data_IF_617543964161
#
_entry.id   IF_617543964161
#
_cell.length_a   1.000
_cell.length_b   1.000
_cell.length_c   1.000
_cell.angle_alpha   90.00
_cell.angle_beta   90.00
_cell.angle_gamma   90.00
#
_symmetry.space_group_name_H-M   'P 1'
#
loop_
_entity.id
_entity.type
_entity.pdbx_description
1 polymer ?
#
# COMPACT_ATOMS: atom_id res chain seq x y z
N UNK A 1 -26.35 -18.75 9.26
CA UNK A 1 -25.33 -17.56 8.57
C UNK A 1 -26.84 -16.82 7.63
N UNK A 2 -26.66 -15.74 8.34
CA UNK A 2 -28.04 -14.90 7.05
C UNK A 2 -27.94 -14.65 5.62
N UNK A 3 -29.43 -15.25 5.31
CA UNK A 3 -29.05 -15.27 3.66
C UNK A 3 -28.67 -14.54 3.14
N UNK A 4 -28.55 -13.15 3.80
CA UNK A 4 -28.59 -11.69 2.98
C UNK A 4 -26.87 -11.88 1.96
N UNK A 5 -25.79 -12.61 2.00
CA UNK A 5 -25.05 -12.49 1.20
C UNK A 5 -24.92 -13.61 0.53
N UNK A 6 -25.87 -14.53 0.13
CA UNK A 6 -25.95 -15.35 -0.58
C UNK A 6 -24.91 -16.97 -0.72
N UNK A 7 -24.07 -16.72 0.71
CA UNK A 7 -23.09 -17.77 1.27
C UNK A 7 -23.22 -19.04 1.68
N UNK A 8 -24.54 -18.67 1.83
CA UNK A 8 -25.20 -20.34 2.77
C UNK A 8 -24.71 -21.59 2.08
N UNK A 9 -25.38 -21.26 0.53
CA UNK A 9 -25.42 -22.94 0.16
C UNK A 9 -23.92 -22.96 -0.80
N UNK A 10 -23.18 -22.01 -0.72
CA UNK A 10 -21.86 -22.18 -1.61
C UNK A 10 -20.82 -22.52 -0.69
N UNK A 11 -20.92 -22.13 0.92
CA UNK A 11 -19.83 -22.06 1.96
C UNK A 11 -20.36 -23.68 1.99
N UNK A 12 -21.55 -24.78 2.10
CA UNK A 12 -21.89 -25.95 1.69
C UNK A 12 -21.45 -26.94 0.81
N UNK A 13 -21.10 -26.20 0.01
CA UNK A 13 -20.31 -26.89 -1.82
C UNK A 13 -18.66 -26.41 -1.14
N UNK A 14 -18.62 -25.90 -0.82
CA UNK A 14 -17.23 -26.07 -0.54
C UNK A 14 -16.71 -26.92 0.86
N UNK A 15 -17.79 -26.94 1.35
CA UNK A 15 -17.49 -28.17 2.65
C UNK A 15 -17.30 -29.39 2.00
N UNK A 16 -18.30 -29.55 1.06
CA UNK A 16 -18.58 -31.02 0.34
C UNK A 16 -17.03 -30.79 -0.09
N UNK A 17 -16.68 -29.66 -1.09
CA UNK A 17 -15.47 -30.23 -1.99
C UNK A 17 -14.59 -30.47 -1.42
N UNK A 18 -14.13 -29.73 0.04
CA UNK A 18 -13.26 -29.89 0.62
C UNK A 18 -12.90 -31.86 1.15
N UNK A 19 -14.26 -32.07 1.39
CA UNK A 19 -14.31 -33.48 2.10
C UNK A 19 -14.19 -34.71 0.96
N UNK A 20 -14.52 -33.92 0.16
CA UNK A 20 -14.45 -35.34 -1.57
C UNK A 20 -13.10 -35.31 -2.13
N UNK A 21 -12.14 -33.96 -2.02
CA UNK A 21 -10.64 -34.04 -2.27
C UNK A 21 -9.95 -34.77 -0.95
N UNK A 22 -10.16 -34.75 0.08
CA UNK A 22 -9.36 -35.33 1.12
C UNK A 22 -9.62 -36.97 1.02
N UNK A 23 -10.99 -37.25 0.73
CA UNK A 23 -11.50 -38.80 0.58
C UNK A 23 -10.77 -39.41 -0.66
N UNK A 24 -10.63 -38.51 -1.64
CA UNK A 24 -9.89 -38.78 -3.15
C UNK A 24 -8.19 -38.96 -2.65
N UNK A 25 -7.77 -38.19 -1.90
CA UNK A 25 -6.19 -38.10 -1.37
C UNK A 25 -6.30 -39.62 -1.14
N UNK A 26 -7.34 -40.58 -0.53
CA UNK A 26 -6.75 -41.56 0.31
C UNK A 26 -7.09 -42.28 -0.19
N UNK A 27 -7.98 -42.53 -1.40
CA UNK A 27 -8.65 -43.14 -2.38
C UNK A 27 -7.25 -43.57 -3.29
N UNK A 28 -7.04 -42.76 -3.61
CA UNK A 28 -5.66 -43.24 -4.75
C UNK A 28 -4.85 -43.75 -4.35
N UNK A 29 -4.52 -43.59 -2.60
CA UNK A 29 -3.52 -44.27 -2.37
C UNK A 29 -3.62 -45.45 -2.04
N UNK A 30 -4.38 -46.69 -2.78
CA UNK A 30 -5.51 -47.96 -2.88
C UNK A 30 -6.08 -48.08 -1.71
N UNK A 31 -5.80 -47.07 -0.53
CA UNK A 31 -6.55 -47.30 0.32
C UNK A 31 -8.26 -47.71 0.76
N UNK A 32 -9.26 -48.33 1.58
CA UNK A 32 -9.72 -47.92 1.91
C UNK A 32 -10.04 -47.52 3.25
N UNK A 33 -11.16 -45.94 3.58
CA UNK A 33 -10.43 -44.89 4.40
C UNK A 33 -10.57 -45.78 5.83
N UNK A 34 -9.81 -45.95 6.64
CA UNK A 34 -9.99 -46.49 8.13
C UNK A 34 -11.03 -45.49 8.75
N UNK A 35 -11.45 -45.69 9.95
CA UNK A 35 -12.09 -45.11 11.03
C UNK A 35 -11.52 -43.88 11.24
N UNK A 36 -10.33 -44.37 11.69
CA UNK A 36 -9.46 -43.15 12.25
C UNK A 36 -8.63 -42.15 11.50
N UNK A 37 -8.88 -42.92 9.69
CA UNK A 37 -8.88 -41.67 9.06
C UNK A 37 -9.57 -40.57 7.81
N UNK A 38 -10.86 -41.49 8.56
CA UNK A 38 -12.18 -40.79 8.68
C UNK A 38 -12.09 -39.54 9.39
N UNK A 39 -12.08 -39.68 10.64
CA UNK A 39 -12.28 -38.84 12.08
C UNK A 39 -10.81 -37.78 11.88
N UNK A 40 -9.75 -38.33 11.23
CA UNK A 40 -9.19 -36.69 10.62
C UNK A 40 -9.22 -35.82 9.96
N UNK A 41 -10.17 -36.56 8.91
CA UNK A 41 -10.50 -35.46 7.61
C UNK A 41 -11.41 -34.93 8.35
N UNK A 42 -12.89 -35.67 9.16
CA UNK A 42 -13.78 -34.62 9.60
C UNK A 42 -13.40 -33.42 10.81
N UNK A 43 -12.08 -33.92 11.28
CA UNK A 43 -11.34 -33.11 12.52
C UNK A 43 -10.84 -31.68 11.26
N UNK A 44 -9.56 -32.53 10.26
CA UNK A 44 -9.49 -31.35 9.64
C UNK A 44 -10.12 -30.42 8.47
N UNK A 45 -11.69 -30.63 7.91
CA UNK A 45 -12.40 -29.99 7.83
C UNK A 45 -13.14 -29.14 8.48
N UNK A 46 -13.08 -29.65 9.71
CA UNK A 46 -13.42 -28.32 10.92
C UNK A 46 -12.42 -27.77 11.23
N UNK A 47 -11.21 -27.78 11.33
CA UNK A 47 -10.26 -26.91 11.34
C UNK A 47 -9.94 -26.04 10.25
N UNK A 48 -10.37 -25.97 8.71
CA UNK A 48 -10.32 -25.33 7.78
C UNK A 48 -11.31 -24.54 7.46
N UNK A 49 -12.22 -25.34 7.88
CA UNK A 49 -13.34 -24.72 7.34
C UNK A 49 -14.12 -23.64 8.02
N UNK A 50 -14.33 -23.90 9.78
CA UNK A 50 -14.71 -22.97 11.06
C UNK A 50 -14.39 -21.79 10.38
N UNK A 51 -12.88 -21.07 10.53
CA UNK A 51 -12.60 -19.92 10.49
C UNK A 51 -12.83 -18.92 8.74
N UNK A 52 -13.77 -19.77 8.19
CA UNK A 52 -13.96 -19.54 7.01
C UNK A 52 -15.83 -19.22 7.27
N UNK A 53 -16.17 -19.90 7.55
CA UNK A 53 -17.83 -20.08 7.76
C UNK A 53 -17.89 -18.88 8.90
N UNK A 54 -16.89 -18.33 10.09
CA UNK A 54 -17.05 -17.87 10.81
C UNK A 54 -17.31 -16.24 10.35
N UNK A 55 -15.96 -15.86 9.42
CA UNK A 55 -15.99 -14.99 8.10
C UNK A 55 -17.18 -14.36 7.71
N UNK A 56 -17.96 -15.46 7.08
CA UNK A 56 -18.73 -15.40 6.06
C UNK A 56 -20.39 -15.12 6.54
N UNK A 57 -20.40 -15.60 8.21
CA UNK A 57 -21.73 -15.68 9.13
C UNK A 57 -21.34 -13.93 9.93
N UNK A 58 -20.05 -13.47 10.32
CA UNK A 58 -20.22 -12.49 10.86
C UNK A 58 -20.23 -11.02 9.53
N UNK A 59 -20.07 -11.26 7.94
CA UNK A 59 -20.32 -10.09 7.28
C UNK A 59 -21.53 -10.64 7.11
N UNK A 60 -22.64 -11.39 7.05
CA UNK A 60 -23.40 -11.40 7.02
C UNK A 60 -24.77 -10.32 7.61
N UNK A 61 -24.30 -10.85 8.82
CA UNK A 61 -24.62 -10.01 10.08
C UNK A 61 -24.85 -8.81 10.17
N UNK A 62 -22.73 -8.42 9.84
CA UNK A 62 -23.45 -7.11 9.67
C UNK A 62 -23.68 -6.40 8.83
N UNK A 63 -23.56 -6.94 7.34
CA UNK A 63 -24.60 -6.31 6.23
C UNK A 63 -26.31 -6.39 6.34
N UNK A 64 -26.44 -7.41 6.95
CA UNK A 64 -27.61 -7.20 7.32
C UNK A 64 -28.60 -6.32 8.73
N UNK A 65 -27.64 -6.26 9.65
CA UNK A 65 -27.78 -4.56 10.21
C UNK A 65 -27.36 -3.38 9.57
N UNK A 66 -26.53 -3.30 8.76
CA UNK A 66 -26.30 -2.30 8.30
C UNK A 66 -27.80 -2.14 7.61
N UNK A 67 -28.30 -3.04 6.56
CA UNK A 67 -29.55 -2.58 5.58
C UNK A 67 -30.52 -2.37 6.54
N UNK A 68 -30.84 -3.16 7.75
CA UNK A 68 -31.96 -3.29 8.66
C UNK A 68 -32.12 -1.97 9.41
N UNK A 69 -31.28 -0.97 9.09
CA UNK A 69 -31.06 -0.03 10.08
C UNK A 69 -30.50 -0.34 11.71
N UNK A 70 -29.82 -1.21 12.01
CA UNK A 70 -29.97 -1.38 13.30
C UNK A 70 -29.29 -0.70 14.37
N UNK A 71 -28.66 0.77 13.91
CA UNK A 71 -29.12 1.83 14.56
C UNK A 71 -29.03 3.23 13.87
N UNK A 72 -29.42 4.20 14.78
CA UNK A 72 -29.33 5.76 14.30
C UNK A 72 -28.10 5.80 13.38
N UNK A 73 -27.36 5.65 13.74
CA UNK A 73 -25.74 5.76 13.32
C UNK A 73 -25.45 5.19 11.91
N UNK A 74 -26.36 3.59 11.34
CA UNK A 74 -26.13 2.80 10.60
C UNK A 74 -27.01 3.43 9.44
N UNK A 75 -28.06 3.41 9.57
CA UNK A 75 -28.76 4.83 9.41
C UNK A 75 -27.88 5.37 8.67
N UNK A 76 -27.31 6.38 8.97
CA UNK A 76 -26.73 7.46 8.72
C UNK A 76 -25.40 6.94 7.86
N UNK A 77 -24.83 6.00 8.36
CA UNK A 77 -23.95 5.38 7.00
C UNK A 77 -24.90 4.95 6.02
N UNK A 78 -25.72 4.17 6.13
CA UNK A 78 -26.94 3.44 4.87
C UNK A 78 -27.16 4.57 3.52
N UNK A 79 -27.32 5.40 4.33
CA UNK A 79 -28.54 6.96 3.49
C UNK A 79 -27.41 7.55 3.38
N UNK A 80 -26.26 8.16 3.82
CA UNK A 80 -25.65 9.18 3.09
C UNK A 80 -24.04 8.56 3.17
N UNK A 81 -23.70 7.68 3.65
CA UNK A 81 -22.26 7.27 3.21
C UNK A 81 -21.68 6.30 1.74
N UNK A 82 -23.25 4.89 2.18
CA UNK A 82 -22.54 4.05 1.53
C UNK A 82 -23.01 4.48 0.18
N UNK A 83 -24.11 5.32 -0.50
CA UNK A 83 -24.26 5.65 -2.01
C UNK A 83 -23.33 6.47 -2.34
N UNK A 84 -22.17 6.90 -2.08
CA UNK A 84 -20.76 7.70 -2.17
C UNK A 84 -19.83 6.74 -2.48
N UNK A 85 -19.85 5.44 -1.63
CA UNK A 85 -18.92 4.32 -1.45
C UNK A 85 -18.36 3.76 -2.90
N UNK A 86 -17.45 3.96 -3.31
CA UNK A 86 -16.49 3.45 -4.77
C UNK A 86 -17.08 2.60 -4.94
N UNK A 87 -17.68 1.73 -6.18
CA UNK A 87 -18.18 0.55 -5.59
C UNK A 87 -17.39 -0.52 -5.94
N UNK A 88 -15.66 -0.04 -6.35
CA UNK A 88 -14.61 -1.07 -6.48
C UNK A 88 -14.38 -1.56 -4.83
N UNK A 89 -14.86 -0.65 -4.20
CA UNK A 89 -14.81 -1.40 -2.34
C UNK A 89 -15.90 -2.14 -2.36
N UNK A 90 -16.92 -2.14 -2.72
CA UNK A 90 -18.17 -3.36 -2.84
C UNK A 90 -17.24 -4.67 -3.44
N UNK A 91 -17.08 -4.28 -4.70
CA UNK A 91 -16.62 -5.36 -5.76
C UNK A 91 -15.29 -5.79 -5.26
N UNK A 92 -14.67 -5.48 -4.05
CA UNK A 92 -13.06 -6.11 -3.37
C UNK A 92 -13.71 -6.74 -2.26
N UNK A 93 -14.52 -6.33 -1.72
CA UNK A 93 -14.96 -7.14 -0.07
C UNK A 93 -15.93 -8.12 -1.01
N UNK A 94 -16.80 -8.47 -2.12
CA UNK A 94 -17.48 -9.67 -2.89
C UNK A 94 -16.07 -10.58 -3.37
N UNK A 95 -15.21 -10.09 -3.88
CA UNK A 95 -14.22 -10.51 -4.38
C UNK A 95 -13.33 -11.49 -3.30
N UNK A 96 -13.15 -10.53 -1.76
CA UNK A 96 -12.59 -11.33 -0.76
C UNK A 96 -13.61 -12.26 -0.31
N UNK A 97 -14.78 -12.68 -0.47
CA UNK A 97 -15.33 -13.36 0.08
C UNK A 97 -16.05 -14.54 -1.34
N UNK A 98 -15.16 -14.65 -2.49
CA UNK A 98 -15.54 -15.50 -3.12
C UNK A 98 -13.82 -16.39 -3.16
N UNK A 99 -12.56 -15.44 -3.49
CA UNK A 99 -11.37 -15.69 -3.82
C UNK A 99 -10.54 -17.54 -2.86
N UNK A 100 -11.05 -17.58 -1.69
CA UNK A 100 -11.12 -18.16 -0.77
C UNK A 100 -12.18 -19.46 -0.71
N UNK A 101 -12.86 -19.80 -1.85
CA UNK A 101 -13.79 -20.62 -2.18
C UNK A 101 -12.26 -22.15 -2.58
N UNK A 102 -13.02 -23.49 -1.72
CA UNK A 102 -12.08 -24.37 -2.25
C UNK A 102 -12.55 -25.38 -3.46
N UNK A 103 -11.95 -25.16 -4.52
CA UNK A 103 -11.95 -25.79 -5.86
C UNK A 103 -12.11 -27.62 -5.17
N UNK A 104 -12.89 -28.28 -5.93
CA UNK A 104 -12.86 -29.66 -6.04
C UNK A 104 -11.70 -30.01 -7.25
N UNK A 105 -10.27 -30.22 -6.96
CA UNK A 105 -9.18 -30.87 -7.33
C UNK A 105 -9.00 -31.78 -8.38
N UNK A 106 -9.93 -32.48 -8.13
CA UNK A 106 -9.81 -33.90 -9.21
C UNK A 106 -10.77 -34.07 -10.22
N UNK A 107 -11.53 -32.39 -10.29
CA UNK A 107 -12.41 -32.53 -11.80
C UNK A 107 -11.74 -31.37 -12.60
N UNK A 108 -11.82 -31.21 -13.68
CA UNK A 108 -11.10 -30.35 -14.84
C UNK A 108 -12.05 -29.12 -14.28
N UNK A 109 -11.16 -27.82 -14.64
CA UNK A 109 -11.42 -26.68 -14.13
C UNK A 109 -12.50 -25.90 -15.02
N UNK A 110 -13.46 -25.62 -14.87
CA UNK A 110 -14.05 -24.56 -15.94
C UNK A 110 -13.09 -23.04 -16.16
N UNK A 111 -13.32 -23.73 -18.20
CA UNK A 111 -12.78 -22.21 -18.12
C UNK A 111 -12.77 -21.35 -18.09
N UNK A 112 -12.60 -20.08 -17.45
CA UNK A 112 -12.83 -19.03 -16.83
C UNK A 112 -11.95 -17.41 -17.83
N UNK A 113 -12.72 -16.65 -18.37
CA UNK A 113 -12.00 -15.53 -18.83
C UNK A 113 -11.25 -14.69 -17.92
N UNK A 114 -9.79 -14.56 -18.05
CA UNK A 114 -8.64 -13.65 -18.02
C UNK A 114 -8.65 -12.47 -17.44
N UNK A 115 -9.96 -12.29 -17.11
CA UNK A 115 -10.01 -10.52 -16.46
C UNK A 115 -10.73 -11.01 -15.47
N UNK A 116 -11.35 -12.35 -14.86
CA UNK A 116 -11.36 -12.26 -13.29
C UNK A 116 -10.31 -12.15 -12.34
N UNK A 117 -10.83 -12.38 -11.02
CA UNK A 117 -9.90 -11.78 -9.98
C UNK A 117 -9.80 -13.26 -9.68
N UNK A 118 -8.72 -14.25 -9.52
CA UNK A 118 -7.63 -15.40 -9.12
C UNK A 118 -7.98 -15.91 -7.66
N UNK A 119 -8.53 -17.32 -8.33
CA UNK A 119 -8.89 -17.57 -6.40
C UNK A 119 -7.02 -17.17 -5.69
N UNK A 120 -7.48 -17.57 -4.29
CA UNK A 120 -6.36 -17.36 -3.72
C UNK A 120 -4.92 -18.97 -3.81
N UNK A 121 -5.55 -19.92 -4.38
CA UNK A 121 -4.40 -21.54 -4.89
C UNK A 121 -4.26 -20.64 -5.92
N UNK A 122 -4.68 -19.65 -6.84
CA UNK A 122 -3.98 -19.50 -7.96
C UNK A 122 -3.01 -18.42 -7.74
N UNK A 123 -2.60 -17.73 -7.12
CA UNK A 123 -1.62 -16.54 -7.07
C UNK A 123 -0.37 -17.13 -5.96
N UNK A 124 0.47 -16.13 -6.58
CA UNK A 124 1.37 -16.52 -5.60
C UNK A 124 2.14 -15.81 -4.16
N UNK A 125 1.01 -15.15 -3.93
CA UNK A 125 0.81 -14.28 -3.02
C UNK A 125 -0.09 -15.64 -1.48
N UNK A 126 0.40 -15.48 -0.87
CA UNK A 126 -0.53 -16.04 0.31
C UNK A 126 -1.19 -14.85 0.99
N UNK A 127 -2.11 -14.61 0.90
CA UNK A 127 -2.81 -13.67 1.65
C UNK A 127 -2.94 -13.66 2.94
N UNK A 128 -2.56 -13.50 4.18
CA UNK A 128 -3.07 -13.55 5.44
C UNK A 128 -3.15 -12.41 6.30
N UNK A 129 -4.30 -12.02 7.05
CA UNK A 129 -4.10 -10.81 7.71
C UNK A 129 -3.00 -10.80 8.75
N UNK A 130 -2.29 -9.44 8.96
CA UNK A 130 -1.25 -9.49 10.24
C UNK A 130 -1.80 -9.39 11.39
N UNK A 131 -0.89 -9.92 12.14
CA UNK A 131 -1.30 -10.37 13.80
C UNK A 131 -1.29 -8.86 14.31
N UNK A 132 -2.17 -9.07 15.74
CA UNK A 132 -2.45 -7.46 16.53
C UNK A 132 -0.93 -6.81 17.12
N UNK A 133 -0.11 -8.00 17.01
CA UNK A 133 1.17 -7.61 18.36
C UNK A 133 2.00 -7.62 17.26
N UNK A 134 2.31 -7.47 15.95
CA UNK A 134 3.01 -7.29 14.90
C UNK A 134 2.87 -5.32 14.43
N UNK A 135 1.46 -5.59 14.28
CA UNK A 135 0.79 -4.05 13.88
C UNK A 135 1.50 -3.35 15.10
N UNK A 136 0.74 -3.60 16.27
CA UNK A 136 1.09 -2.54 17.69
C UNK A 136 2.63 -2.28 17.60
N UNK A 137 3.31 -3.16 17.47
CA UNK A 137 5.04 -3.08 17.51
C UNK A 137 5.12 -2.07 16.21
N UNK A 138 4.78 -2.30 14.95
CA UNK A 138 5.55 -1.36 13.95
C UNK A 138 4.48 0.06 14.50
N UNK A 139 3.72 0.10 14.47
CA UNK A 139 3.20 1.73 15.21
C UNK A 139 3.50 2.14 16.39
N UNK A 140 4.60 1.04 17.32
CA UNK A 140 4.75 1.78 18.48
C UNK A 140 6.42 2.38 17.56
N UNK A 141 7.04 1.25 16.62
CA UNK A 141 8.26 2.08 16.38
C UNK A 141 8.08 3.14 16.03
N UNK A 142 7.05 3.31 14.78
CA UNK A 142 6.80 4.67 13.80
C UNK A 142 6.84 6.04 14.98
N UNK A 143 6.22 5.76 16.27
CA UNK A 143 5.75 7.06 16.98
C UNK A 143 7.09 7.29 17.40
N UNK A 144 8.02 5.90 18.27
CA UNK A 144 8.86 6.45 18.83
C UNK A 144 9.97 7.20 17.78
N UNK A 145 10.38 6.59 16.50
CA UNK A 145 11.31 7.09 15.52
C UNK A 145 10.64 8.60 15.36
N UNK A 146 9.47 9.03 15.01
CA UNK A 146 8.86 10.50 14.95
C UNK A 146 9.15 11.10 16.69
N UNK A 147 8.82 10.80 17.59
CA UNK A 147 9.30 11.27 18.57
C UNK A 147 11.05 11.41 18.86
N UNK A 148 12.26 10.78 18.20
CA UNK A 148 13.37 11.50 18.58
C UNK A 148 13.66 12.46 18.68
N UNK A 149 13.64 13.16 17.95
CA UNK A 149 13.93 14.95 17.78
C UNK A 149 13.76 15.45 19.05
N UNK A 150 12.84 14.96 19.64
CA UNK A 150 12.30 15.92 21.15
C UNK A 150 13.36 15.10 22.36
N UNK A 151 14.09 13.95 21.96
CA UNK A 151 14.56 13.14 23.00
C UNK A 151 16.21 13.31 22.85
N UNK A 152 16.78 14.06 21.88
CA UNK A 152 17.88 14.37 21.63
C UNK A 152 18.09 15.84 22.19
N UNK A 153 19.39 16.27 22.65
CA UNK A 153 19.56 17.50 23.65
C UNK A 153 20.25 18.53 22.43
N UNK A 154 19.20 19.67 22.62
CA UNK A 154 19.45 20.60 21.35
C UNK A 154 20.30 21.65 22.32
N UNK A 155 21.84 21.56 22.19
CA UNK A 155 22.68 22.25 22.60
C UNK A 155 22.84 23.72 21.81
N UNK A 156 21.89 24.14 22.56
CA UNK A 156 21.77 25.88 21.78
C UNK A 156 23.25 27.01 21.98
N UNK A 157 24.18 26.25 22.32
CA UNK A 157 25.20 27.28 22.38
C UNK A 157 26.35 26.63 21.96
N UNK A 158 26.68 26.98 20.56
CA UNK A 158 27.62 26.76 19.90
C UNK A 158 28.09 27.75 18.68
N UNK A 159 28.36 28.86 19.24
CA UNK A 159 28.77 30.27 18.15
C UNK A 159 29.73 30.50 17.65
N UNK A 160 30.49 29.59 17.16
CA UNK A 160 31.30 29.27 15.94
C UNK A 160 31.51 28.60 14.72
N UNK A 161 30.83 29.32 13.69
CA UNK A 161 30.89 29.08 12.17
C UNK A 161 31.62 27.22 11.52
N UNK A 162 30.58 27.00 11.63
CA UNK A 162 30.99 26.21 9.75
C UNK A 162 29.93 26.68 8.75
N UNK A 163 30.00 27.00 7.68
CA UNK A 163 29.37 27.65 6.59
C UNK A 163 27.81 26.53 6.82
N UNK A 164 26.79 27.42 7.02
CA UNK A 164 25.51 26.73 7.59
C UNK A 164 24.80 26.25 6.35
N UNK A 165 25.41 24.63 6.44
CA UNK A 165 25.18 23.81 5.68
C UNK A 165 23.46 23.22 5.88
N UNK A 166 22.64 24.17 6.10
CA UNK A 166 21.28 23.93 6.56
C UNK A 166 20.71 25.47 5.84
N UNK A 167 21.79 26.27 5.21
CA UNK A 167 21.55 27.55 4.44
C UNK A 167 21.57 27.66 2.83
N UNK A 168 22.50 26.14 3.05
CA UNK A 168 23.12 25.73 1.07
C UNK A 168 22.10 25.98 0.31
N UNK A 169 21.95 26.56 -0.75
CA UNK A 169 21.02 26.12 -1.73
C UNK A 169 20.69 24.65 -2.18
N UNK A 170 21.72 23.70 -2.05
CA UNK A 170 21.79 22.46 -2.25
C UNK A 170 20.90 21.66 -1.21
N UNK A 171 21.07 22.09 0.02
CA UNK A 171 20.88 21.19 1.01
C UNK A 171 19.11 21.69 1.02
N UNK A 172 18.61 22.59 0.81
CA UNK A 172 17.30 23.05 0.84
C UNK A 172 16.42 22.32 0.02
N UNK A 173 17.19 22.22 -1.44
CA UNK A 173 16.53 21.54 -2.72
C UNK A 173 16.41 20.31 -2.62
N UNK A 174 17.22 19.17 -1.86
CA UNK A 174 17.48 18.16 -1.47
C UNK A 174 16.98 17.39 -0.54
N UNK A 175 16.22 18.52 0.66
CA UNK A 175 15.29 18.51 1.60
C UNK A 175 13.80 18.65 1.31
N UNK A 176 13.73 19.63 0.43
CA UNK A 176 12.36 19.65 -0.55
C UNK A 176 11.69 18.47 -1.68
N UNK A 177 13.04 18.20 -2.23
CA UNK A 177 12.93 16.78 -3.05
C UNK A 177 12.23 15.82 -1.80
N UNK A 178 13.04 15.77 -0.82
CA UNK A 178 12.87 14.35 0.28
C UNK A 178 11.20 14.39 0.26
N UNK A 179 10.81 15.27 0.90
CA UNK A 179 8.99 15.86 1.51
C UNK A 179 8.63 15.78 0.21
N UNK A 180 8.74 16.11 -0.97
CA UNK A 180 8.09 15.62 -2.91
C UNK A 180 7.91 14.43 -2.80
N UNK A 181 8.95 13.34 -2.60
CA UNK A 181 9.26 12.38 -2.24
C UNK A 181 7.82 11.24 -1.74
N UNK A 182 7.50 11.86 -0.82
CA UNK A 182 6.66 11.17 0.52
C UNK A 182 5.14 12.07 0.06
N UNK A 183 5.01 12.91 -0.25
CA UNK A 183 3.90 13.45 -0.74
C UNK A 183 3.28 12.86 -2.26
N UNK A 184 4.63 12.44 -2.91
CA UNK A 184 4.22 11.32 -4.35
C UNK A 184 3.41 10.72 -4.16
N UNK A 185 4.13 9.59 -2.79
CA UNK A 185 3.65 8.62 -2.35
C UNK A 185 2.60 8.65 -2.06
N UNK A 186 2.10 9.42 -0.93
CA UNK A 186 0.56 9.51 -0.83
C UNK A 186 -0.49 10.24 -1.60
N UNK A 187 -0.03 10.75 -2.45
CA UNK A 187 -0.69 11.30 -3.52
C UNK A 187 -1.06 9.62 -4.47
N UNK A 188 -0.23 8.59 -5.19
CA UNK A 188 -0.37 7.43 -5.64
C UNK A 188 -1.37 6.55 -5.00
N UNK A 189 -1.36 6.29 -3.62
CA UNK A 189 -1.58 5.76 -2.11
C UNK A 189 -3.21 6.39 -1.84
N UNK A 190 -3.40 7.25 -2.26
CA UNK A 190 -4.43 7.91 -2.29
C UNK A 190 -5.94 7.15 -2.85
N UNK A 191 -5.08 7.62 -4.24
CA UNK A 191 -6.35 6.76 -5.00
C UNK A 191 -6.52 5.20 -5.43
N UNK A 192 -6.08 4.58 -4.32
CA UNK A 192 -6.05 2.84 -4.13
C UNK A 192 -7.14 3.00 -3.27
N UNK A 193 -7.76 2.17 -3.87
CA UNK A 193 -9.47 1.76 -2.65
C UNK A 193 -9.71 1.17 -1.65
N UNK A 194 -8.05 0.06 -1.33
CA UNK A 194 -7.88 0.11 -0.06
C UNK A 194 -8.18 0.80 1.25
N UNK A 195 -7.57 2.03 0.96
CA UNK A 195 -7.37 3.20 2.03
C UNK A 195 -9.19 4.14 1.69
N UNK A 196 -9.58 4.29 0.64
CA UNK A 196 -10.53 5.09 0.47
C UNK A 196 -11.79 5.44 1.28
N UNK A 197 -11.94 4.40 2.43
CA UNK A 197 -12.85 5.12 3.40
C UNK A 197 -12.32 5.93 5.29
N UNK A 198 -10.70 5.66 4.85
CA UNK A 198 -9.89 6.17 6.15
C UNK A 198 -9.59 7.80 5.84
N UNK A 199 -8.61 7.75 6.75
CA UNK A 199 -8.01 9.24 6.84
C UNK A 199 -6.86 9.62 5.85
N UNK A 200 -7.00 8.29 5.36
CA UNK A 200 -6.07 8.65 4.20
C UNK A 200 -6.34 8.28 2.92
N UNK A 201 -7.57 8.91 2.70
CA UNK A 201 -8.20 9.36 1.59
C UNK A 201 -7.74 10.54 0.44
N UNK A 202 -7.00 11.32 1.19
CA UNK A 202 -6.85 12.42 0.88
C UNK A 202 -5.17 12.86 1.39
N UNK A 203 -4.18 12.67 0.56
CA UNK A 203 -2.67 13.88 1.03
C UNK A 203 -2.57 15.21 1.41
N UNK A 204 -3.66 15.58 1.01
CA UNK A 204 -3.74 17.46 1.75
C UNK A 204 -3.48 17.64 3.09
N UNK A 205 -4.72 16.93 3.95
CA UNK A 205 -4.57 17.12 4.96
C UNK A 205 -3.39 16.76 6.15
N UNK A 206 -2.59 15.40 5.62
CA UNK A 206 -1.10 15.85 6.14
C UNK A 206 0.11 16.63 5.49
N UNK A 207 -0.69 16.77 4.37
CA UNK A 207 0.98 17.78 4.29
C UNK A 207 0.98 19.06 4.62
N UNK A 208 -0.89 19.95 5.16
CA UNK A 208 -1.02 20.76 5.65
C UNK A 208 -0.64 20.34 7.56
N UNK A 209 -0.61 19.42 7.65
CA UNK A 209 -0.66 18.92 9.21
C UNK A 209 1.14 18.77 9.50
N UNK A 210 2.12 18.17 8.30
CA UNK A 210 3.42 18.58 7.86
C UNK A 210 3.81 20.18 7.99
N UNK A 211 3.16 20.69 7.86
CA UNK A 211 3.92 22.39 7.53
C UNK A 211 3.48 22.77 9.05
N UNK A 212 2.68 22.13 10.14
CA UNK A 212 2.04 22.65 11.15
C UNK A 212 2.93 22.04 11.77
N UNK A 213 3.07 20.67 12.13
CA UNK A 213 3.42 19.91 13.36
C UNK A 213 4.98 19.52 13.13
N UNK A 214 5.45 19.77 11.89
CA UNK A 214 6.85 19.08 11.16
C UNK A 214 6.76 18.06 10.58
N UNK A 215 7.53 17.81 9.31
CA UNK A 215 7.22 15.92 9.02
C UNK A 215 7.40 14.89 9.32
N UNK A 216 8.63 14.95 10.36
CA UNK A 216 8.82 13.83 11.56
C UNK A 216 7.49 13.09 11.83
N UNK A 217 6.59 13.84 12.58
CA UNK A 217 5.39 13.45 13.64
C UNK A 217 4.04 13.50 12.36
N UNK A 218 3.85 14.13 10.68
CA UNK A 218 3.50 14.28 10.11
C UNK A 218 3.27 12.66 9.67
N UNK A 219 4.47 12.46 9.28
CA UNK A 219 5.15 10.94 8.56
C UNK A 219 4.82 9.60 9.66
N UNK A 220 5.28 10.18 11.12
CA UNK A 220 4.52 8.77 11.99
C UNK A 220 3.41 8.59 12.09
N UNK A 221 2.55 9.46 12.09
CA UNK A 221 1.40 9.36 12.32
C UNK A 221 0.69 9.00 11.08
N UNK A 222 0.84 9.31 9.85
CA UNK A 222 0.38 8.72 9.12
C UNK A 222 1.06 6.97 8.20
N UNK A 223 2.61 7.03 8.41
CA UNK A 223 2.80 5.59 9.46
C UNK A 223 1.90 4.50 9.91
N UNK A 224 1.92 5.04 10.83
CA UNK A 224 1.04 4.22 12.12
C UNK A 224 -0.55 4.07 11.25
N UNK A 225 -1.10 4.72 10.53
CA UNK A 225 -2.35 4.83 10.34
C UNK A 225 -2.24 3.99 9.09
N UNK A 226 -1.20 3.87 8.04
CA UNK A 226 -1.32 3.26 7.50
C UNK A 226 -0.94 1.59 7.51
N UNK A 227 -0.22 1.05 8.73
CA UNK A 227 -0.17 -0.21 8.85
C UNK A 227 -1.55 -0.40 9.49
N UNK A 228 -2.05 0.45 10.68
CA UNK A 228 -3.40 -0.35 11.27
C UNK A 228 -4.22 -0.69 9.83
N UNK A 229 -4.19 0.15 9.16
CA UNK A 229 -5.55 -0.02 7.55
C UNK A 229 -4.87 -0.39 6.67
N UNK A 230 -4.00 -1.25 6.32
CA UNK A 230 -3.85 -2.46 5.53
C UNK A 230 -3.37 -4.08 6.43
N UNK A 231 -3.96 -3.76 8.07
CA UNK A 231 -3.78 -5.19 8.26
C UNK A 231 -4.68 -6.10 7.80
N UNK A 232 -5.85 -5.76 7.10
CA UNK A 232 -6.77 -6.85 6.87
C UNK A 232 -6.01 -7.53 5.58
N UNK A 233 -6.79 -9.16 5.70
CA UNK A 233 -6.30 -10.23 4.62
C UNK A 233 -6.57 -9.32 2.92
N UNK A 234 -7.96 -9.19 2.26
CA UNK A 234 -8.02 -8.69 1.67
C UNK A 234 -7.14 -7.54 0.52
N UNK A 235 -6.62 -6.72 1.76
CA UNK A 235 -5.52 -5.51 1.28
C UNK A 235 -4.26 -6.57 0.59
N UNK A 236 -4.28 -7.66 0.72
CA UNK A 236 -2.87 -8.39 -0.11
C UNK A 236 -3.63 -8.63 -1.41
N UNK A 237 -4.46 -9.10 -0.94
CA UNK A 237 -5.66 -10.03 -2.18
C UNK A 237 -6.91 -10.63 -1.40
N UNK A 238 -8.06 -10.15 -2.43
CA UNK A 238 -8.30 -9.48 -4.04
C UNK A 238 -8.03 -8.20 -4.08
N UNK A 239 -7.83 -7.18 -2.89
CA UNK A 239 -8.35 -5.86 -3.36
C UNK A 239 -7.66 -5.13 -4.69
N UNK A 240 -8.46 -4.57 -5.48
CA UNK A 240 -7.31 -3.70 -6.74
C UNK A 240 -7.06 -2.96 -6.30
N UNK A 241 -5.20 -2.96 -6.86
CA UNK A 241 -4.14 -2.26 -6.47
C UNK A 241 -4.20 -0.97 -7.19
N UNK A 242 -4.61 -1.02 -8.53
CA UNK A 242 -5.13 -0.63 -9.63
C UNK A 242 -5.04 0.94 -9.41
N UNK A 243 -4.46 2.09 -9.71
CA UNK A 243 -4.66 3.32 -9.70
C UNK A 243 -5.84 4.04 -11.25
N UNK A 244 -6.76 4.47 -10.63
CA UNK A 244 -7.63 4.74 -11.58
C UNK A 244 -7.19 5.31 -13.08
N UNK A 245 -7.62 5.13 -14.50
CA UNK A 245 -6.34 4.94 -15.41
C UNK A 245 -5.97 6.53 -15.64
N UNK A 246 -7.63 7.42 -14.88
CA UNK A 246 -7.30 9.19 -15.35
C UNK A 246 -6.12 9.85 -14.32
N UNK A 247 -6.24 9.39 -13.30
CA UNK A 247 -5.30 9.66 -12.66
C UNK A 247 -4.10 9.30 -12.72
N UNK A 248 -3.65 7.68 -13.00
CA UNK A 248 -2.55 7.56 -13.14
C UNK A 248 -1.71 8.58 -14.82
N UNK A 249 -2.99 8.54 -15.82
CA UNK A 249 -2.32 10.00 -16.85
C UNK A 249 -2.16 11.34 -16.18
N UNK A 250 -2.93 11.57 -15.29
CA UNK A 250 -3.13 12.90 -14.38
C UNK A 250 -1.63 13.09 -14.09
N UNK A 251 -0.98 11.95 -13.09
CA UNK A 251 0.11 12.29 -12.19
C UNK A 251 1.72 12.32 -13.61
N UNK A 252 1.74 12.23 -14.42
CA UNK A 252 2.89 12.15 -15.69
C UNK A 252 2.42 13.52 -16.20
N UNK A 253 1.36 14.16 -16.04
CA UNK A 253 1.18 15.68 -16.53
C UNK A 253 1.37 16.72 -15.30
N UNK A 254 0.81 16.29 -13.94
CA UNK A 254 0.90 17.19 -12.99
C UNK A 254 2.61 16.88 -12.27
N UNK A 255 3.16 15.96 -12.54
CA UNK A 255 4.74 16.16 -12.41
C UNK A 255 5.48 17.35 -12.30
N UNK A 256 5.90 17.71 -13.82
CA UNK A 256 6.42 18.87 -14.14
C UNK A 256 6.25 20.01 -13.27
N UNK A 257 4.50 20.40 -13.35
CA UNK A 257 4.16 21.51 -12.80
C UNK A 257 4.54 21.49 -10.95
N UNK A 258 3.95 20.49 -10.67
CA UNK A 258 4.17 20.14 -9.36
C UNK A 258 6.24 20.05 -8.88
N UNK A 259 6.69 19.84 -9.18
CA UNK A 259 8.37 19.61 -8.94
C UNK A 259 8.83 20.98 -9.10
N UNK A 260 8.22 22.08 -10.33
CA UNK A 260 8.66 23.59 -10.87
C UNK A 260 7.64 24.72 -9.84
N UNK A 261 6.65 23.74 -8.52
CA UNK A 261 6.19 24.73 -7.77
C UNK A 261 6.95 25.44 -6.93
N UNK A 262 7.94 24.92 -6.77
CA UNK A 262 8.54 26.40 -5.64
C UNK A 262 9.11 26.86 -6.43
N UNK A 263 9.57 27.25 -7.59
CA UNK A 263 9.84 28.61 -8.35
C UNK A 263 8.99 28.83 -8.91
N UNK A 264 7.59 28.51 -9.23
CA UNK A 264 6.29 29.28 -9.71
C UNK A 264 5.90 30.29 -8.64
N UNK A 265 5.64 29.20 -7.39
CA UNK A 265 5.05 29.87 -6.25
C UNK A 265 5.89 31.02 -5.37
N UNK A 266 7.19 31.07 -5.84
CA UNK A 266 8.41 32.17 -4.88
C UNK A 266 7.64 33.18 -4.76
N UNK A 267 7.07 33.79 -5.58
CA UNK A 267 7.29 35.64 -6.29
C UNK A 267 5.07 36.14 -6.24
N UNK A 268 4.49 34.73 -5.69
CA UNK A 268 3.05 34.91 -5.95
C UNK A 268 2.75 35.33 -4.51
N UNK A 269 2.38 36.64 -4.19
CA UNK A 269 2.29 37.03 -2.91
C UNK A 269 0.61 36.76 -3.13
N UNK A 270 -0.40 36.47 -2.62
CA UNK A 270 -1.97 36.10 -2.78
C UNK A 270 -1.91 35.76 -1.27
N UNK A 271 -2.36 37.64 -0.27
CA UNK A 271 -2.50 37.49 0.76
C UNK A 271 -2.84 36.38 1.88
N UNK A 272 -3.51 35.19 1.67
CA UNK A 272 -3.86 33.96 2.28
C UNK A 272 -2.61 33.09 1.88
N UNK A 273 -1.90 32.92 0.85
CA UNK A 273 -1.06 31.99 0.78
C UNK A 273 0.39 32.30 1.22
N UNK A 274 0.26 33.32 2.02
CA UNK A 274 1.71 33.72 2.93
C UNK A 274 2.17 32.65 3.77
N UNK A 275 0.93 32.16 4.47
CA UNK A 275 0.55 31.18 5.65
C UNK A 275 0.73 29.97 5.00
N UNK A 276 1.55 29.17 3.41
CA UNK A 276 0.85 28.11 3.16
C UNK A 276 2.56 28.27 2.21
N UNK A 277 3.18 29.12 2.01
CA UNK A 277 4.51 29.47 1.10
C UNK A 277 5.76 27.41 1.36
N UNK A 278 5.26 27.17 2.56
CA UNK A 278 6.25 25.92 2.28
C UNK A 278 5.36 24.62 1.97
N UNK A 279 4.25 24.41 2.59
CA UNK A 279 3.21 23.39 1.87
C UNK A 279 2.67 23.47 0.86
N UNK A 280 2.79 24.79 -0.51
CA UNK A 280 2.28 25.00 -1.43
C UNK A 280 2.68 23.47 -2.71
N UNK A 281 4.33 23.78 -2.77
CA UNK A 281 4.85 22.48 -3.61
C UNK A 281 4.16 21.23 -3.73
N UNK A 282 4.30 20.61 -2.52
CA UNK A 282 3.27 19.27 -2.61
C UNK A 282 2.33 19.41 -2.22
N UNK A 283 1.56 20.16 -1.56
CA UNK A 283 -0.02 20.17 -2.07
C UNK A 283 -0.44 20.17 -3.56
N UNK A 284 0.41 20.76 -4.76
CA UNK A 284 0.13 21.07 -6.35
C UNK A 284 -0.09 19.84 -6.51
N UNK A 285 0.75 18.66 -6.50
CA UNK A 285 0.71 17.38 -6.85
C UNK A 285 -0.64 16.90 -6.77
N UNK A 286 -1.06 16.17 -5.71
CA UNK A 286 -2.71 16.17 -5.10
C UNK A 286 -3.45 16.99 -5.67
N UNK A 287 -3.68 18.20 -6.05
CA UNK A 287 -4.19 18.87 -6.35
C UNK A 287 -4.71 19.08 -8.07
N UNK A 288 -3.80 18.89 -8.49
CA UNK A 288 -3.75 18.91 -10.09
C UNK A 288 -3.96 17.37 -10.41
N UNK A 289 -3.34 16.59 -9.97
CA UNK A 289 -3.55 15.08 -10.28
C UNK A 289 -5.42 15.06 -10.10
N UNK A 290 -5.65 15.53 -8.92
CA UNK A 290 -7.28 15.88 -8.83
C UNK A 290 -8.20 16.11 -9.83
N UNK A 291 -7.77 17.60 -10.27
CA UNK A 291 -8.33 18.45 -11.55
C UNK A 291 -8.40 18.20 -12.74
N UNK A 292 -6.61 17.13 -13.32
CA UNK A 292 -6.93 16.88 -14.18
C UNK A 292 -7.31 14.97 -14.49
N UNK A 293 -7.31 14.55 -13.41
CA UNK A 293 -8.12 13.33 -13.43
C UNK A 293 -9.36 13.63 -13.28
N UNK A 294 -9.78 14.78 -13.39
CA UNK A 294 -12.20 15.20 -13.43
C UNK A 294 -11.81 15.11 -14.92
N UNK A 295 -11.00 16.03 -15.55
CA UNK A 295 -10.93 16.19 -17.14
C UNK A 295 -10.56 15.07 -18.21
N UNK A 296 -9.90 14.06 -17.38
CA UNK A 296 -9.61 12.85 -18.31
C UNK A 296 -10.80 11.93 -17.79
N UNK A 297 -12.04 12.11 -17.02
CA UNK A 297 -13.00 11.14 -16.63
C UNK A 297 -13.65 10.65 -18.07
N UNK A 298 -13.42 9.25 -18.77
CA UNK A 298 -13.80 9.00 -19.61
C UNK A 298 -15.12 8.08 -18.68
N UNK A 299 -16.13 8.58 -19.14
CA UNK A 299 -17.68 7.74 -18.50
C UNK A 299 -17.35 6.85 -19.23
N UNK A 300 -18.15 5.66 -18.23
CA UNK A 300 -17.78 4.40 -19.08
C UNK A 300 -17.08 3.37 -18.70
N UNK A 301 -15.71 3.88 -18.64
CA UNK A 301 -14.49 3.20 -17.98
C UNK A 301 -13.86 2.25 -17.18
N UNK A 302 -14.42 3.01 -16.07
CA UNK A 302 -14.11 3.02 -14.82
C UNK A 302 -14.37 1.49 -14.01
N UNK A 303 -15.44 1.00 -14.46
CA UNK A 303 -16.27 -0.56 -14.32
C UNK A 303 -15.53 -1.56 -15.01
N UNK A 304 -14.40 -1.51 -15.46
CA UNK A 304 -13.67 -2.52 -16.49
C UNK A 304 -13.13 -3.25 -15.60
N UNK A 305 -13.13 -4.52 -14.94
CA UNK A 305 -12.12 -5.69 -14.37
C UNK A 305 -11.10 -5.30 -14.67
N UNK A 306 -10.59 -5.28 -16.13
CA UNK A 306 -9.37 -5.33 -16.36
C UNK A 306 -8.64 -3.75 -16.09
N UNK A 307 -9.44 -2.78 -15.46
CA UNK A 307 -8.87 -1.60 -15.02
C UNK A 307 -8.49 -1.50 -13.37
N UNK A 308 -9.24 -2.59 -13.06
CA UNK A 308 -9.31 -2.54 -11.42
C UNK A 308 -8.45 -3.80 -10.79
N UNK A 309 -8.23 -4.38 -11.75
CA UNK A 309 -7.02 -5.86 -11.16
C UNK A 309 -6.37 -6.15 -12.63
N UNK A 310 -6.00 -4.95 -13.15
CA UNK A 310 -5.32 -4.99 -14.12
C UNK A 310 -3.95 -3.99 -13.75
N UNK A 311 -2.85 -4.01 -14.73
CA UNK A 311 -1.71 -3.39 -14.37
C UNK A 311 -1.88 -2.24 -15.68
N UNK A 312 -3.02 -1.60 -16.05
CA UNK A 312 -2.76 -0.72 -17.08
C UNK A 312 -1.96 0.78 -16.48
N UNK A 313 -2.00 1.12 -15.29
CA UNK A 313 -1.82 1.72 -14.26
C UNK A 313 -0.22 2.26 -14.38
N UNK A 314 0.27 0.99 -14.22
CA UNK A 314 1.90 0.47 -14.77
C UNK A 314 2.65 1.70 -15.33
N UNK A 315 2.50 1.57 -16.84
CA UNK A 315 2.46 2.42 -18.13
C UNK A 315 2.73 3.75 -17.93
N UNK A 316 1.67 3.95 -16.35
CA UNK A 316 2.07 5.18 -16.48
C UNK A 316 2.53 5.85 -15.22
N UNK A 317 2.46 5.05 -14.08
CA UNK A 317 2.92 5.30 -12.96
C UNK A 317 4.46 4.98 -12.90
N UNK A 318 5.26 4.30 -13.63
CA UNK A 318 6.71 3.65 -13.51
C UNK A 318 7.45 4.87 -14.67
N UNK A 319 6.75 5.52 -15.66
CA UNK A 319 8.06 6.49 -16.02
C UNK A 319 7.98 7.55 -14.72
N UNK A 320 6.47 8.24 -13.78
CA UNK A 320 6.08 8.53 -12.61
C UNK A 320 7.01 8.70 -11.54
N UNK A 321 7.31 7.56 -11.40
CA UNK A 321 8.18 6.67 -9.96
C UNK A 321 9.56 7.08 -10.79
N UNK A 322 9.86 6.93 -12.00
CA UNK A 322 11.33 7.19 -12.36
C UNK A 322 11.92 8.27 -12.86
N UNK A 323 11.25 9.23 -13.19
CA UNK A 323 11.58 10.94 -13.05
C UNK A 323 11.71 11.53 -11.43
N UNK A 324 10.64 10.80 -10.52
CA UNK A 324 11.16 11.72 -10.24
C UNK A 324 12.35 10.81 -8.75
N UNK A 325 12.71 9.62 -8.89
CA UNK A 325 14.31 9.29 -8.75
C UNK A 325 15.11 9.94 -9.41
N UNK A 326 14.89 10.27 -10.26
CA UNK A 326 16.33 10.84 -11.14
C UNK A 326 16.34 12.13 -10.45
N UNK A 327 15.14 13.23 -10.61
CA UNK A 327 15.29 14.55 -9.80
C UNK A 327 16.05 13.95 -8.52
N UNK A 328 15.67 13.17 -7.68
CA UNK A 328 15.64 13.27 -6.67
C UNK A 328 17.35 12.93 -6.38
N UNK A 329 17.92 11.44 -6.91
CA UNK A 329 19.03 11.18 -7.17
C UNK A 329 20.12 11.66 -7.55
N UNK A 330 20.10 13.15 -8.45
CA UNK A 330 20.62 14.12 -9.09
C UNK A 330 20.67 15.11 -7.64
N UNK A 331 19.58 15.58 -7.35
CA UNK A 331 19.47 16.26 -5.88
C UNK A 331 20.49 15.91 -4.71
N UNK A 332 20.48 14.60 -4.66
CA UNK A 332 21.33 13.73 -3.48
C UNK A 332 22.61 14.20 -4.13
N UNK A 333 23.15 13.68 -4.68
CA UNK A 333 24.90 13.72 -4.92
C UNK A 333 25.14 15.38 -5.68
N UNK A 334 24.14 15.98 -6.24
CA UNK A 334 24.55 17.87 -5.66
C UNK A 334 24.70 17.80 -4.09
N UNK A 335 24.36 17.49 -3.43
CA UNK A 335 24.05 18.31 -1.95
C UNK A 335 25.08 17.04 -1.53
N UNK A 336 25.46 15.94 -1.48
CA UNK A 336 26.52 15.36 -1.22
C UNK A 336 28.03 15.86 -1.18
N UNK A 337 28.13 16.17 -2.70
CA UNK A 337 29.50 16.68 -3.82
C UNK A 337 29.86 17.93 -3.23
N UNK A 338 28.80 19.18 -3.32
CA UNK A 338 28.76 20.54 -2.84
C UNK A 338 29.06 20.77 -1.48
N UNK A 339 27.89 20.38 -0.36
CA UNK A 339 28.03 20.29 1.06
C UNK A 339 28.75 19.50 2.07
N UNK A 340 28.43 18.54 1.82
CA UNK A 340 28.84 17.28 2.55
C UNK A 340 30.14 16.87 2.35
N UNK A 341 30.69 16.52 1.81
CA UNK A 341 31.78 16.14 1.15
C UNK A 341 32.77 17.39 2.03
N UNK A 342 32.69 18.72 1.38
CA UNK A 342 33.41 19.61 2.37
C UNK A 342 34.09 19.69 3.58
N UNK A 343 32.54 19.32 4.04
CA UNK A 343 32.41 19.25 5.57
C UNK A 343 32.97 18.23 6.31
N UNK A 344 33.07 17.37 5.73
CA UNK A 344 33.24 15.59 6.18
C UNK A 344 35.14 16.08 6.74
N UNK A 345 34.72 16.17 8.28
CA UNK A 345 36.37 16.33 8.86
C UNK A 345 36.28 17.22 9.98
N UNK A 346 35.28 18.23 9.62
CA UNK A 346 35.57 19.09 10.44
C UNK A 346 34.44 19.61 11.62
N UNK A 347 33.44 18.54 12.21
CA UNK A 347 32.45 18.98 12.73
C UNK A 347 33.27 18.43 14.03
N UNK A 348 32.66 19.34 15.03
CA UNK A 348 32.48 19.20 16.86
C UNK A 348 30.95 18.65 16.88
N UNK A 349 30.31 18.16 17.63
CA UNK A 349 29.60 17.08 18.35
C UNK A 349 27.96 17.92 17.87
N UNK A 350 28.19 19.22 17.77
CA UNK A 350 26.43 19.91 17.79
C UNK A 350 25.94 20.03 16.25
N UNK A 351 24.80 19.16 15.97
CA UNK A 351 24.19 19.22 14.39
C UNK A 351 23.13 20.50 14.92
N UNK A 352 22.80 21.26 13.65
CA UNK A 352 21.57 21.92 13.37
C UNK A 352 20.03 21.18 13.51
N UNK A 353 19.31 22.15 14.16
CA UNK A 353 18.04 21.56 14.61
C UNK A 353 17.04 20.95 13.46
N UNK A 354 17.44 21.43 12.10
CA UNK A 354 17.07 21.11 10.84
C UNK A 354 17.68 19.82 10.33
N UNK A 355 18.95 19.65 10.62
CA UNK A 355 19.70 18.74 10.18
C UNK A 355 18.85 16.99 11.22
N UNK A 356 18.56 17.50 12.81
CA UNK A 356 18.23 16.55 13.37
C UNK A 356 16.76 15.94 13.15
N UNK A 357 15.92 17.16 12.36
CA UNK A 357 14.90 16.80 11.72
C UNK A 357 14.28 15.71 10.36
N UNK A 358 15.67 16.28 10.17
CA UNK A 358 15.67 15.36 8.66
C UNK A 358 16.48 14.05 8.74
N UNK A 359 17.50 13.83 9.51
CA UNK A 359 17.72 12.44 10.26
C UNK A 359 16.90 11.77 11.16
N UNK A 360 15.77 12.27 11.10
CA UNK A 360 14.32 11.74 12.02
C UNK A 360 13.40 11.43 10.67
N UNK A 361 13.69 12.12 9.59
CA UNK A 361 12.73 11.65 8.80
C UNK A 361 13.71 10.54 7.59
N UNK A 362 14.62 10.54 7.60
CA UNK A 362 15.51 9.09 7.44
C UNK A 362 15.12 8.06 8.04
N UNK A 363 15.36 8.53 9.61
CA UNK A 363 15.40 7.14 9.65
C UNK A 363 13.75 6.53 10.07
N UNK A 364 12.61 7.16 9.58
CA UNK A 364 11.38 6.91 9.27
C UNK A 364 11.05 6.31 7.86
N UNK A 365 11.75 7.04 7.07
CA UNK A 365 11.74 6.08 5.74
C UNK A 365 12.73 4.79 5.49
N UNK A 366 13.70 4.64 6.68
CA UNK A 366 14.42 3.55 6.76
C UNK A 366 13.17 2.75 7.29
N UNK A 367 12.75 2.89 8.36
CA UNK A 367 11.47 2.32 8.91
C UNK A 367 10.15 1.82 8.10
N UNK A 368 9.68 2.37 7.23
CA UNK A 368 8.91 2.59 6.07
C UNK A 368 9.05 1.34 5.34
N UNK A 369 10.84 1.56 5.10
CA UNK A 369 11.13 0.63 3.79
C UNK A 369 11.55 -1.04 4.26
N UNK A 370 11.61 -1.12 5.23
CA UNK A 370 12.14 -2.51 5.95
C UNK A 370 10.55 -2.98 6.53
N UNK A 371 9.63 -1.90 6.97
CA UNK A 371 8.11 -2.46 7.23
C UNK A 371 7.83 -2.98 6.02
N UNK A 372 7.87 -2.53 4.85
CA UNK A 372 7.54 -2.66 3.72
C UNK A 372 7.93 -3.94 2.91
N UNK A 373 9.40 -4.29 3.62
CA UNK A 373 10.10 -5.84 2.94
C UNK A 373 9.62 -6.71 3.64
N UNK A 374 9.45 -6.33 5.10
CA UNK A 374 8.75 -7.87 6.20
C UNK A 374 7.37 -7.84 5.74
N UNK A 375 6.56 -7.17 5.53
CA UNK A 375 5.31 -7.08 5.36
C UNK A 375 5.25 -7.75 4.03
N UNK A 376 5.81 -7.41 2.54
CA UNK A 376 5.89 -8.08 1.47
C UNK A 376 6.54 -9.78 1.87
N UNK A 377 7.23 -9.95 2.48
CA UNK A 377 8.22 -11.56 2.80
C UNK A 377 6.68 -12.27 3.96
N UNK A 378 6.45 -11.80 4.54
CA UNK A 378 5.42 -12.67 5.31
C UNK A 378 4.27 -13.23 4.85
N UNK A 379 4.01 -12.45 3.33
CA UNK A 379 2.95 -12.79 2.80
C UNK A 379 3.49 -13.83 1.05
N UNK A 380 4.91 -14.04 1.12
CA UNK A 380 5.48 -14.39 -0.01
C UNK A 380 5.62 -14.04 -1.22
N UNK A 381 5.47 -12.44 -1.11
CA UNK A 381 5.64 -11.43 -2.41
C UNK A 381 7.08 -11.32 -2.86
N UNK A 382 7.72 -10.78 -1.52
CA UNK A 382 8.83 -10.99 -1.47
C UNK A 382 9.78 -12.20 -0.96
N UNK A 383 10.42 -12.84 -2.05
CA UNK A 383 11.23 -14.65 -1.66
C UNK A 383 13.11 -13.96 -1.21
N UNK A 384 13.67 -12.80 -1.23
CA UNK A 384 14.28 -12.53 -0.73
C UNK A 384 14.65 -12.14 1.15
N UNK A 385 16.04 -12.88 1.42
CA UNK A 385 16.16 -12.95 2.82
C UNK A 385 16.33 -11.48 3.37
N UNK A 386 15.47 -11.08 4.52
CA UNK A 386 15.15 -9.61 5.34
C UNK A 386 16.53 -9.01 5.20
N UNK A 387 17.57 -9.48 6.05
CA UNK A 387 19.03 -9.26 5.91
C UNK A 387 18.98 -8.55 4.63
N UNK A 388 19.14 -8.89 3.61
CA UNK A 388 19.44 -8.82 2.33
C UNK A 388 18.90 -7.41 1.94
N UNK A 389 17.18 -7.82 2.06
CA UNK A 389 16.60 -6.47 1.71
C UNK A 389 17.20 -4.81 2.70
N UNK A 390 17.53 -5.62 4.16
CA UNK A 390 17.90 -4.33 5.18
C UNK A 390 19.23 -3.71 4.35
N UNK A 391 20.35 -4.69 3.72
CA UNK A 391 21.39 -4.30 3.00
C UNK A 391 20.99 -3.33 1.80
N UNK A 392 20.13 -3.31 1.38
CA UNK A 392 20.27 -2.84 0.01
C UNK A 392 19.20 -1.59 0.44
N UNK A 393 18.27 -1.30 1.06
CA UNK A 393 17.90 -0.01 1.73
C UNK A 393 19.18 0.63 2.32
N UNK A 394 20.14 0.10 3.34
CA UNK A 394 21.10 1.19 3.70
C UNK A 394 21.88 1.66 2.71
N UNK A 395 22.63 0.95 1.61
CA UNK A 395 22.61 1.06 0.72
C UNK A 395 22.35 2.43 -0.25
N UNK A 396 21.21 2.03 -0.65
CA UNK A 396 20.21 2.92 -1.71
C UNK A 396 19.97 4.33 -0.81
N UNK A 397 20.03 4.30 0.62
CA UNK A 397 20.21 5.38 1.69
C UNK A 397 21.39 5.99 1.68
N UNK A 398 22.44 5.90 1.39
CA UNK A 398 23.61 6.18 1.46
C UNK A 398 24.23 6.65 -0.58
N UNK A 399 23.82 5.82 -1.15
CA UNK A 399 24.28 6.23 -2.72
C UNK A 399 23.09 7.37 -3.62
N UNK A 400 22.06 7.54 -2.75
CA UNK A 400 21.00 7.82 -3.78
C UNK A 400 19.50 8.43 -2.77
N UNK A 401 20.18 8.43 -1.39
CA UNK A 401 19.44 9.32 -0.18
C UNK A 401 18.26 8.80 -0.36
N UNK A 402 17.50 9.07 1.01
CA UNK A 402 16.56 8.45 1.36
C UNK A 402 15.14 9.03 0.27
N UNK A 403 15.16 10.06 0.21
CA UNK A 403 13.86 10.42 -1.01
C UNK A 403 14.16 9.40 -2.36
N UNK A 404 14.97 9.30 -3.08
CA UNK A 404 15.13 8.37 -3.65
C UNK A 404 15.11 6.86 -3.64
N UNK A 405 15.87 6.56 -2.83
CA UNK A 405 15.11 5.38 -2.03
C UNK A 405 13.91 4.77 -1.47
N UNK A 406 13.85 5.59 -1.06
CA UNK A 406 12.08 5.32 -1.00
C UNK A 406 11.26 5.10 -2.08
N UNK A 407 11.27 5.94 -3.15
CA UNK A 407 10.84 6.21 -4.56
C UNK A 407 10.89 4.58 -5.37
N UNK A 408 12.22 4.05 -5.12
CA UNK A 408 12.89 3.07 -6.22
C UNK A 408 12.19 1.59 -5.30
N UNK A 409 12.11 1.96 -3.74
CA UNK A 409 11.47 0.91 -3.52
C UNK A 409 10.37 0.53 -3.70
N UNK A 410 9.24 1.88 -3.60
CA UNK A 410 7.97 2.05 -3.85
C UNK A 410 7.77 1.40 -5.55
N UNK A 411 8.43 2.07 -6.67
CA UNK A 411 8.53 1.54 -7.71
C UNK A 411 8.51 -0.05 -7.70
N UNK A 412 9.56 -0.52 -7.02
CA UNK A 412 10.13 -1.88 -7.13
C UNK A 412 8.51 -2.84 -6.74
N UNK A 413 8.40 -2.47 -5.26
CA UNK A 413 6.66 -3.31 -4.87
C UNK A 413 6.53 -3.11 -5.32
N UNK A 414 5.40 -2.48 -6.20
CA UNK A 414 4.56 -1.87 -7.52
C UNK A 414 4.38 -3.44 -8.05
N UNK A 415 5.56 -3.32 -8.97
CA UNK A 415 5.75 -4.58 -9.83
C UNK A 415 5.69 -5.84 -9.18
N UNK A 416 6.40 -5.95 -8.17
CA UNK A 416 6.55 -7.31 -7.59
C UNK A 416 5.25 -7.63 -6.99
N UNK A 417 4.82 -6.73 -6.40
CA UNK A 417 3.16 -7.43 -6.05
C UNK A 417 2.02 -7.46 -7.43
N UNK A 418 2.28 -6.46 -8.06
CA UNK A 418 1.60 -7.04 -9.79
C UNK A 418 1.36 -8.29 -9.79
N UNK A 419 2.74 -8.74 -9.99
CA UNK A 419 3.74 -10.39 -10.71
C UNK A 419 3.07 -11.40 -9.52
N UNK A 420 2.94 -10.68 -8.55
CA UNK A 420 2.47 -11.96 -7.44
C UNK A 420 1.09 -12.39 -7.53
N UNK A 421 0.05 -11.49 -7.93
CA UNK A 421 -1.42 -11.99 -8.05
C UNK A 421 -1.43 -12.05 -9.69
N UNK A 422 -0.88 -12.26 -10.32
CA UNK A 422 -1.10 -12.99 -11.48
C UNK A 422 -1.38 -14.66 -11.66
N UNK A 423 -2.34 -15.23 -12.25
CA UNK A 423 -2.16 -16.48 -12.13
C UNK A 423 -0.95 -17.04 -12.95
N UNK A 424 -0.32 -18.02 -11.58
CA UNK A 424 0.61 -18.57 -11.73
C UNK A 424 1.25 -19.38 -13.08
N UNK A 425 0.25 -20.09 -13.26
CA UNK A 425 -0.12 -20.86 -14.88
C UNK A 425 -1.69 -21.00 -14.90
N UNK A 426 -1.51 -21.39 -16.66
CA UNK A 426 -2.60 -21.90 -16.83
C UNK A 426 -2.78 -23.68 -17.28
N UNK A 427 -1.81 -24.35 -16.52
CA UNK A 427 -1.20 -25.60 -16.42
C UNK A 427 -1.96 -26.15 -15.99
N UNK A 428 -2.92 -25.78 -14.80
CA UNK A 428 -4.29 -26.78 -14.94
C UNK A 428 -4.96 -26.11 -15.69
N UNK A 429 -5.68 -25.68 -16.48
CA UNK A 429 -6.30 -25.10 -17.45
C UNK A 429 -5.43 -25.82 -18.96
N UNK A 430 -4.65 -26.07 -19.36
CA UNK A 430 -3.79 -26.46 -20.46
C UNK A 430 -4.10 -27.58 -20.73
N UNK A 431 -4.23 -28.68 -19.64
CA UNK A 431 -4.04 -30.38 -19.43
C UNK A 431 -5.86 -30.64 -19.65
N UNK A 432 -6.62 -29.69 -20.17
CA UNK A 432 -8.17 -29.74 -20.22
C UNK A 432 -8.89 -29.39 -21.63
N UNK A 433 -7.74 -29.48 -22.46
CA UNK A 433 -8.15 -29.50 -23.97
C UNK A 433 -8.66 -30.68 -23.86
N UNK A 434 -10.23 -30.71 -24.34
CA UNK A 434 -10.54 -32.16 -24.72
C UNK A 434 -9.86 -32.44 -26.06
N UNK A 435 -9.18 -33.49 -26.16
CA UNK A 435 -9.02 -34.24 -27.19
C UNK A 435 -10.13 -34.61 -27.66
N UNK A 436 -10.71 -34.45 -28.38
CA UNK A 436 -12.11 -33.96 -29.44
C UNK A 436 -11.36 -35.10 -29.83
N UNK A 437 -11.99 -36.49 -29.61
CA UNK A 437 -12.03 -37.55 -31.08
C UNK A 437 -13.14 -37.94 -31.28
#
# INVERSE_FOLDING_TARGET
MHPITGHGGNAAIEDCAYLANRLQDLLERGQTPTYSQLQDIFYELQEERRPRTEFLTKGAHRLARLESFGTPVLKQVMLHIFPRVPCENILAGLAESMTQGKPLMYLPLPQRAKRLTPYDDEVAVTPKRRSALSSYTWVLLFLLAGSLRYLLPLDATSSQNPANLTESASWRHYEGRTYFCISAIWTVESYRSALSLGPLLTPIPWMLLSEYIGWHIAVSLYSALWVLGTRYRGFYHPWPRAVPLAAAEALLIALPVALWGSVIFKDIALGAFTLYRGAAPYILLPVLTSLLSYVFKRDGTRWVPALQWGNRDISYTSPFFSLIFIDVGISHISFVMNDLIPVLGAYTVSLPDEVVGFVSITLLIMLWLLFTAWDLHRVKILNWALGRAGLYIVLGLALVGPGATLIAAWWAREKVWEKSRQRISDARYAGAAPQLK
#
